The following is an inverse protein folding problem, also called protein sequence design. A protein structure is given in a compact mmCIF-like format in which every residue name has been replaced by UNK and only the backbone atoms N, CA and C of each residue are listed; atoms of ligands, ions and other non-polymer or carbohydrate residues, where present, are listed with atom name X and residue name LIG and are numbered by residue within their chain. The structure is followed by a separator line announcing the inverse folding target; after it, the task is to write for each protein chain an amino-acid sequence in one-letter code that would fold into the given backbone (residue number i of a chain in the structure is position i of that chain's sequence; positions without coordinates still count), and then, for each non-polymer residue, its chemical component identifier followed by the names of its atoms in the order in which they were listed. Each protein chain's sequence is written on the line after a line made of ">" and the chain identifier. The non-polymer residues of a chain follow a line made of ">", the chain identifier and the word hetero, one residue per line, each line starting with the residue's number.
data_IF_259970559326
#
_entry.id   IF_259970559326
#
_cell.length_a   1.000
_cell.length_b   1.000
_cell.length_c   1.000
_cell.angle_alpha   90.00
_cell.angle_beta   90.00
_cell.angle_gamma   90.00
#
_symmetry.space_group_name_H-M   'P 1'
#
loop_
_entity.id
_entity.type
_entity.pdbx_description
1 polymer ?
#
# COMPACT_ATOMS: atom_id res chain seq x y z
N UNK A 1 -54.15 -16.78 -25.95
CA UNK A 1 -53.20 -17.31 -24.71
C UNK A 1 -52.20 -16.17 -24.59
N UNK A 2 -52.17 -15.08 -23.85
CA UNK A 2 -51.53 -14.02 -23.90
C UNK A 2 -50.27 -14.11 -22.00
N UNK A 3 -48.81 -14.46 -22.36
CA UNK A 3 -48.43 -14.81 -21.28
C UNK A 3 -48.43 -13.75 -20.23
N UNK A 4 -48.15 -13.25 -19.56
CA UNK A 4 -48.40 -11.77 -18.79
C UNK A 4 -46.67 -11.46 -18.03
N UNK A 5 -46.38 -10.86 -18.57
CA UNK A 5 -45.39 -9.86 -18.24
C UNK A 5 -45.67 -9.57 -16.12
N UNK A 6 -45.04 -9.88 -15.48
CA UNK A 6 -44.78 -9.60 -14.24
C UNK A 6 -44.76 -8.31 -13.94
N UNK A 7 -45.08 -7.00 -13.82
CA UNK A 7 -44.13 -5.62 -13.62
C UNK A 7 -43.95 -6.02 -11.97
N UNK A 8 -42.80 -6.06 -11.80
CA UNK A 8 -42.47 -5.88 -10.81
C UNK A 8 -42.46 -4.09 -10.09
N UNK A 9 -42.88 -3.86 -8.92
CA UNK A 9 -42.65 -2.33 -8.40
C UNK A 9 -41.41 -1.91 -8.25
N UNK A 10 -40.14 -1.63 -9.04
CA UNK A 10 -39.15 -0.60 -8.34
C UNK A 10 -39.42 0.29 -7.16
N UNK A 11 -38.56 0.09 -6.05
CA UNK A 11 -39.44 0.99 -5.09
C UNK A 11 -39.38 2.75 -5.65
N UNK A 12 -39.70 3.20 -5.34
CA UNK A 12 -39.64 4.95 -5.83
C UNK A 12 -37.96 5.62 -5.71
N UNK A 13 -37.47 5.88 -6.97
CA UNK A 13 -35.63 5.99 -7.08
C UNK A 13 -34.82 5.62 -7.91
N UNK A 14 -35.21 4.62 -8.05
CA UNK A 14 -34.12 3.74 -8.66
C UNK A 14 -34.59 3.89 -10.29
N UNK A 15 -34.04 4.72 -11.30
CA UNK A 15 -34.36 5.06 -12.36
C UNK A 15 -33.94 3.53 -13.34
N UNK A 16 -34.96 3.42 -14.31
CA UNK A 16 -34.29 1.84 -15.00
C UNK A 16 -33.24 2.39 -15.58
N UNK A 17 -32.56 3.61 -15.86
CA UNK A 17 -31.30 4.10 -16.06
C UNK A 17 -29.74 3.15 -15.33
N UNK A 18 -30.24 3.03 -14.06
CA UNK A 18 -29.87 2.56 -13.10
C UNK A 18 -29.03 0.92 -13.02
N UNK A 19 -29.70 0.63 -14.21
CA UNK A 19 -29.65 -0.99 -14.85
C UNK A 19 -28.92 -0.92 -16.24
N UNK A 20 -29.13 0.30 -16.82
CA UNK A 20 -28.04 0.17 -18.11
C UNK A 20 -26.96 1.06 -18.45
N UNK A 21 -26.40 1.74 -17.18
CA UNK A 21 -25.10 2.02 -16.91
C UNK A 21 -24.67 2.14 -15.65
N UNK A 22 -23.49 1.28 -15.75
CA UNK A 22 -22.76 1.26 -14.86
C UNK A 22 -21.72 2.35 -14.16
N UNK A 23 -22.31 2.76 -12.92
CA UNK A 23 -21.58 3.79 -12.36
C UNK A 23 -20.08 3.81 -12.12
N UNK A 24 -19.54 4.92 -12.98
CA UNK A 24 -18.18 4.81 -13.01
C UNK A 24 -17.06 5.66 -11.82
N UNK A 25 -16.16 4.38 -11.29
CA UNK A 25 -15.39 5.23 -10.04
C UNK A 25 -13.54 5.18 -10.26
N UNK A 26 -12.94 6.57 -10.16
CA UNK A 26 -12.01 6.59 -10.31
C UNK A 26 -11.40 6.21 -9.17
N UNK A 27 -10.01 5.79 -9.40
CA UNK A 27 -9.08 4.94 -8.46
C UNK A 27 -8.16 5.24 -9.00
N UNK A 28 -7.45 5.88 -7.77
CA UNK A 28 -5.69 5.74 -8.12
C UNK A 28 -5.21 5.07 -7.01
N UNK A 29 -4.01 4.22 -7.94
CA UNK A 29 -3.50 3.39 -6.81
C UNK A 29 -1.66 3.64 -7.28
N UNK A 30 -0.90 3.51 -6.14
CA UNK A 30 0.29 3.80 -5.98
C UNK A 30 1.31 2.63 -6.92
N UNK A 31 -0.09 1.48 -6.89
CA UNK A 31 1.23 0.07 -6.97
C UNK A 31 -0.25 -1.11 -7.58
N UNK A 32 0.03 -1.95 -8.69
CA UNK A 32 -1.17 -2.37 -9.04
C UNK A 32 -1.53 -3.99 -7.59
N UNK A 33 -0.76 -4.08 -6.87
CA UNK A 33 -0.84 -5.41 -5.79
C UNK A 33 -1.55 -5.21 -4.96
N UNK A 34 -1.63 -3.43 -4.72
CA UNK A 34 -2.67 -3.15 -3.74
C UNK A 34 -4.03 -2.93 -4.76
N UNK A 35 -4.59 -3.37 -5.45
CA UNK A 35 -6.12 -3.47 -6.22
C UNK A 35 -5.72 -4.31 -7.53
N UNK A 36 -5.53 -5.44 -7.78
CA UNK A 36 -5.26 -6.33 -8.22
C UNK A 36 -6.91 -6.81 -9.48
N UNK A 37 -6.73 -6.96 -10.90
CA UNK A 37 -7.73 -6.82 -11.63
C UNK A 37 -9.18 -7.86 -10.87
N UNK A 38 -8.30 -9.23 -10.34
CA UNK A 38 -9.46 -10.13 -9.81
C UNK A 38 -10.37 -9.53 -8.75
N UNK A 39 -9.91 -8.62 -7.83
CA UNK A 39 -10.40 -8.10 -7.11
C UNK A 39 -11.52 -6.65 -7.66
N UNK A 40 -10.63 -6.43 -8.15
CA UNK A 40 -11.60 -5.36 -9.47
C UNK A 40 -12.92 -6.05 -9.73
N UNK A 41 -12.74 -6.66 -10.73
CA UNK A 41 -13.91 -7.64 -11.07
C UNK A 41 -15.04 -8.05 -10.38
N UNK A 42 -14.27 -8.73 -9.13
CA UNK A 42 -15.94 -9.24 -8.13
C UNK A 42 -16.36 -8.02 -7.72
N UNK A 43 -15.82 -6.80 -7.46
CA UNK A 43 -16.63 -5.23 -6.58
C UNK A 43 -17.55 -5.00 -7.96
N UNK A 44 -16.62 -4.97 -9.11
CA UNK A 44 -17.46 -4.23 -10.26
C UNK A 44 -18.84 -4.74 -10.68
N UNK A 45 -18.69 -6.65 -10.39
CA UNK A 45 -19.88 -7.44 -10.50
C UNK A 45 -21.08 -7.00 -9.24
N UNK A 46 -20.30 -6.95 -7.70
CA UNK A 46 -21.14 -6.77 -7.32
C UNK A 46 -22.10 -5.52 -6.50
N UNK A 47 -21.30 -4.18 -7.11
CA UNK A 47 -21.68 -3.07 -6.60
C UNK A 47 -22.37 -2.69 -8.25
N UNK A 48 -21.93 -2.89 -9.24
CA UNK A 48 -22.58 -2.74 -10.61
C UNK A 48 -22.06 -1.55 -10.71
N UNK A 49 -20.76 -1.47 -10.84
CA UNK A 49 -19.88 -0.29 -11.03
C UNK A 49 -18.95 -0.86 -12.42
N UNK A 50 -18.07 0.32 -12.66
CA UNK A 50 -17.25 0.27 -13.68
C UNK A 50 -15.85 1.08 -12.70
N UNK A 51 -14.85 0.60 -12.41
CA UNK A 51 -13.57 1.17 -12.10
C UNK A 51 -12.43 1.92 -12.81
N UNK A 52 -12.21 2.92 -13.38
CA UNK A 52 -11.22 3.79 -13.93
C UNK A 52 -9.88 3.95 -12.80
N UNK A 53 -8.95 2.42 -13.29
CA UNK A 53 -7.88 2.89 -12.11
C UNK A 53 -6.81 3.13 -13.41
N UNK A 54 -5.94 4.58 -12.10
CA UNK A 54 -4.79 5.03 -12.79
C UNK A 54 -3.28 4.47 -11.64
N UNK A 55 -2.67 3.77 -12.50
CA UNK A 55 -1.46 3.66 -11.32
C UNK A 55 -0.52 4.70 -11.52
N UNK A 56 0.21 5.28 -10.65
CA UNK A 56 1.43 6.21 -10.54
C UNK A 56 1.98 6.53 -8.91
N UNK A 57 3.31 6.42 -8.98
CA UNK A 57 4.23 6.97 -8.04
C UNK A 57 4.65 8.38 -8.16
N UNK A 58 4.51 9.37 -9.19
CA UNK A 58 4.85 10.44 -8.83
C UNK A 58 3.77 11.70 -8.21
N UNK A 59 4.39 11.69 -7.44
CA UNK A 59 3.67 12.49 -6.17
C UNK A 59 2.93 13.97 -6.70
N UNK A 60 3.73 14.66 -8.23
CA UNK A 60 3.01 15.80 -8.45
C UNK A 60 1.22 15.23 -9.48
N UNK A 61 1.50 14.46 -10.33
CA UNK A 61 0.59 13.51 -10.87
C UNK A 61 -0.39 13.25 -9.99
N UNK A 62 0.06 12.57 -8.55
CA UNK A 62 -1.62 12.05 -7.75
C UNK A 62 -1.62 13.73 -6.79
N UNK A 63 -0.78 14.20 -6.25
CA UNK A 63 -1.39 16.08 -5.87
C UNK A 63 -2.77 16.30 -6.67
N UNK A 64 -2.16 16.57 -7.90
CA UNK A 64 -2.88 17.43 -9.23
C UNK A 64 -4.17 16.43 -9.34
N UNK A 65 -4.32 15.22 -9.38
CA UNK A 65 -5.55 14.68 -9.54
C UNK A 65 -6.33 14.32 -8.21
N UNK A 66 -5.75 14.66 -7.03
CA UNK A 66 -6.90 14.99 -5.82
C UNK A 66 -7.03 16.16 -5.51
N UNK A 67 -6.64 17.05 -6.27
CA UNK A 67 -7.37 18.82 -6.60
C UNK A 67 -7.97 18.46 -7.43
N UNK A 68 -7.57 18.32 -8.75
CA UNK A 68 -8.97 18.51 -9.83
C UNK A 68 -9.91 18.55 -9.68
N UNK A 69 -11.26 18.70 -10.54
CA UNK A 69 -12.63 18.56 -10.71
C UNK A 69 -12.71 18.16 -12.24
N UNK A 70 -13.51 16.87 -12.02
CA UNK A 70 -14.06 15.91 -10.93
C UNK A 70 -12.38 15.04 -10.55
N UNK A 71 -12.29 14.91 -9.23
CA UNK A 71 -11.17 14.53 -8.69
C UNK A 71 -10.90 13.15 -8.85
N UNK A 72 -9.98 12.42 -8.11
CA UNK A 72 -10.24 10.84 -7.90
C UNK A 72 -11.41 10.31 -6.63
N UNK A 73 -11.86 9.22 -6.98
CA UNK A 73 -12.50 8.92 -5.99
C UNK A 73 -12.32 8.18 -4.67
N UNK A 74 -11.52 7.19 -5.09
CA UNK A 74 -10.75 6.50 -3.78
C UNK A 74 -8.71 6.50 -4.47
N UNK A 75 -8.18 6.90 -3.23
CA UNK A 75 -6.60 7.01 -3.51
C UNK A 75 -6.11 5.47 -2.31
N UNK A 76 -5.72 4.94 -3.10
CA UNK A 76 -5.21 3.33 -2.51
C UNK A 76 -3.18 3.74 -2.35
N UNK A 77 -2.79 4.38 -1.33
CA UNK A 77 -1.80 4.71 -1.44
C UNK A 77 -0.74 4.35 0.02
N UNK A 78 0.19 4.55 0.35
CA UNK A 78 0.89 4.67 1.65
C UNK A 78 0.44 5.42 2.90
N UNK A 79 0.31 5.52 4.14
CA UNK A 79 -0.05 6.06 4.84
C UNK A 79 0.62 7.86 4.83
N UNK A 80 1.82 7.63 5.34
CA UNK A 80 2.88 8.84 4.83
C UNK A 80 2.25 9.66 3.65
N UNK A 81 2.05 9.52 3.12
CA UNK A 81 1.17 10.23 1.80
C UNK A 81 0.13 10.99 1.96
N UNK A 82 -0.50 9.87 3.09
CA UNK A 82 -2.07 10.37 3.08
C UNK A 82 -1.85 11.02 4.20
N UNK A 83 -0.98 11.14 5.00
CA UNK A 83 -0.89 12.45 6.12
C UNK A 83 -0.51 13.71 5.40
N UNK A 84 0.66 13.55 4.57
CA UNK A 84 0.98 15.05 4.08
C UNK A 84 -0.50 15.52 3.15
N UNK A 85 -0.86 14.77 2.54
CA UNK A 85 -2.47 14.98 2.28
C UNK A 85 -3.45 15.93 3.48
N UNK A 86 -3.41 15.09 4.26
CA UNK A 86 -4.39 15.40 5.39
C UNK A 86 -3.78 16.93 5.91
N UNK A 87 -2.61 16.94 5.88
CA UNK A 87 -2.33 18.10 6.27
C UNK A 87 -2.27 19.69 6.01
N UNK A 88 -2.75 19.07 4.11
CA UNK A 88 -3.37 19.97 3.22
C UNK A 88 -5.07 19.99 3.17
N UNK A 89 -5.42 19.59 3.85
CA UNK A 89 -6.84 19.45 3.93
C UNK A 89 -7.41 18.58 2.67
N UNK A 90 -6.71 17.93 2.16
CA UNK A 90 -7.12 17.27 0.71
C UNK A 90 -7.90 15.99 0.83
N UNK A 91 -7.95 15.50 2.15
CA UNK A 91 -8.82 14.27 2.40
C UNK A 91 -10.38 14.30 2.75
N UNK A 92 -10.80 14.12 2.48
CA UNK A 92 -12.14 13.64 3.31
C UNK A 92 -12.06 12.81 4.93
N UNK A 93 -12.37 13.47 5.77
CA UNK A 93 -12.17 12.92 6.82
C UNK A 93 -14.10 12.83 7.42
N UNK A 94 -14.33 11.17 7.36
CA UNK A 94 -15.10 10.60 7.94
C UNK A 94 -15.47 10.78 9.09
N UNK A 95 -16.69 11.02 9.50
CA UNK A 95 -17.34 11.02 11.20
C UNK A 95 -17.64 9.20 11.41
N UNK A 96 -17.33 8.91 12.51
CA UNK A 96 -17.39 7.62 13.02
C UNK A 96 -18.23 6.67 12.14
N UNK A 97 -17.21 5.75 11.25
CA UNK A 97 -17.50 4.88 10.32
C UNK A 97 -17.24 3.13 11.02
N UNK A 98 -18.19 2.58 10.96
CA UNK A 98 -18.09 1.10 11.19
C UNK A 98 -16.88 0.64 10.80
N UNK A 99 -16.03 0.98 9.95
CA UNK A 99 -14.82 0.59 9.02
C UNK A 99 -13.69 1.02 10.18
N UNK A 100 -13.51 2.05 10.78
CA UNK A 100 -12.66 2.23 12.27
C UNK A 100 -12.58 1.10 12.94
N UNK A 101 -13.75 0.42 13.35
CA UNK A 101 -13.92 -1.21 14.04
C UNK A 101 -13.74 -2.05 13.93
N UNK A 102 -13.29 -2.11 12.85
CA UNK A 102 -12.60 -3.34 11.54
C UNK A 102 -10.78 -3.29 11.80
N UNK A 103 -10.56 -2.30 12.16
CA UNK A 103 -8.85 -1.70 11.93
C UNK A 103 -8.49 -2.17 13.22
N UNK A 104 -7.09 -3.30 13.49
CA UNK A 104 -6.62 -3.26 14.81
C UNK A 104 -5.88 -1.96 15.34
N UNK A 105 -6.09 -1.77 16.85
CA UNK A 105 -5.71 -0.57 17.70
C UNK A 105 -4.28 0.01 16.98
N UNK A 106 -3.64 -1.08 16.73
CA UNK A 106 -2.29 -0.59 16.32
C UNK A 106 -2.00 0.00 15.80
N UNK A 107 -2.95 0.48 14.52
CA UNK A 107 -2.36 0.86 13.15
C UNK A 107 -3.97 2.33 13.48
N UNK A 108 -4.22 2.61 14.62
CA UNK A 108 -5.02 4.02 14.68
C UNK A 108 -4.17 4.36 15.55
N UNK A 109 -3.98 5.88 15.20
CA UNK A 109 -3.84 7.16 16.09
C UNK A 109 -3.94 7.29 17.32
N UNK A 110 -3.17 6.80 18.57
CA UNK A 110 -4.01 7.43 19.88
C UNK A 110 -4.89 8.56 20.20
N UNK A 111 -4.65 8.76 19.29
CA UNK A 111 -4.92 10.77 19.63
C UNK A 111 -6.61 10.66 19.00
N UNK A 112 -7.07 9.50 18.39
CA UNK A 112 -8.73 9.60 18.29
C UNK A 112 -9.80 9.45 18.77
N UNK A 113 -9.92 10.53 19.44
CA UNK A 113 -10.83 9.94 20.57
C UNK A 113 -12.55 10.41 20.14
N UNK A 114 -12.32 10.89 18.45
CA UNK A 114 -13.58 10.36 17.87
C UNK A 114 -13.77 9.76 16.91
N UNK A 115 -13.19 9.00 16.86
CA UNK A 115 -12.94 7.63 15.66
C UNK A 115 -13.41 8.61 14.15
N UNK A 116 -12.92 9.50 13.85
CA UNK A 116 -12.55 9.99 12.58
C UNK A 116 -11.48 9.71 11.96
N UNK A 117 -11.76 9.45 10.68
CA UNK A 117 -10.55 8.84 9.93
C UNK A 117 -10.30 9.68 8.65
N UNK A 118 -9.41 9.80 8.37
CA UNK A 118 -9.07 10.45 7.08
C UNK A 118 -8.49 9.50 6.29
N UNK A 119 -7.70 8.17 6.63
CA UNK A 119 -6.96 7.42 6.40
C UNK A 119 -7.36 6.04 6.62
N UNK A 120 -8.03 5.04 6.11
CA UNK A 120 -8.17 3.65 6.40
C UNK A 120 -6.93 2.59 6.17
N UNK A 121 -5.99 1.91 7.01
CA UNK A 121 -5.19 1.33 7.20
C UNK A 121 -5.62 0.00 6.21
N UNK A 122 -5.59 -0.72 5.38
CA UNK A 122 -5.97 -1.84 4.89
C UNK A 122 -4.73 -3.32 4.98
N UNK A 123 -3.37 -3.18 4.62
CA UNK A 123 -2.13 -3.48 4.37
C UNK A 123 -0.73 -2.82 5.35
N UNK A 124 -0.42 -3.88 5.44
CA UNK A 124 1.17 -3.44 6.18
C UNK A 124 2.18 -4.56 5.21
N UNK A 125 3.38 -4.23 5.61
CA UNK A 125 4.79 -4.68 5.55
C UNK A 125 5.68 -4.59 5.88
N UNK A 126 7.03 -5.30 6.73
CA UNK A 126 8.35 -4.80 7.06
C UNK A 126 8.82 -5.45 5.99
N UNK A 127 9.68 -4.76 5.81
CA UNK A 127 10.95 -4.89 4.41
C UNK A 127 12.36 -5.58 5.24
N UNK A 128 13.07 -6.16 4.65
CA UNK A 128 14.37 -6.67 4.93
C UNK A 128 15.09 -6.76 3.72
N UNK A 129 16.53 -7.36 3.62
CA UNK A 129 17.36 -7.48 2.38
C UNK A 129 17.16 -8.87 2.09
N UNK A 130 17.48 -9.58 1.17
CA UNK A 130 17.54 -10.81 0.38
C UNK A 130 18.91 -10.87 -0.22
N UNK A 131 19.68 -11.45 0.20
CA UNK A 131 21.07 -11.62 -0.87
C UNK A 131 20.99 -13.05 -1.47
N UNK A 132 21.48 -13.27 -2.67
CA UNK A 132 22.04 -14.37 -3.38
C UNK A 132 22.77 -14.93 -2.25
N UNK A 133 22.53 -16.15 -1.56
CA UNK A 133 23.78 -17.02 -1.44
C UNK A 133 23.41 -16.58 0.61
N UNK A 134 22.72 -16.43 1.11
CA UNK A 134 22.15 -16.98 2.94
C UNK A 134 23.18 -15.75 3.41
N UNK A 135 23.62 -15.12 2.80
CA UNK A 135 24.97 -13.76 3.36
C UNK A 135 24.37 -12.77 3.93
N UNK A 136 24.51 -12.27 4.54
CA UNK A 136 24.46 -10.89 5.50
C UNK A 136 24.43 -10.24 4.28
N UNK A 137 23.66 -8.80 4.84
CA UNK A 137 23.79 -7.20 3.55
C UNK A 137 25.28 -7.06 3.87
N UNK A 138 25.74 -6.87 4.71
CA UNK A 138 27.12 -6.36 4.75
C UNK A 138 28.27 -7.40 4.01
N UNK A 139 28.24 -8.50 3.77
CA UNK A 139 28.94 -9.68 3.40
C UNK A 139 28.84 -9.12 1.77
N UNK A 140 27.32 -9.19 1.58
CA UNK A 140 26.90 -9.00 0.08
C UNK A 140 27.63 -7.48 -0.11
N UNK A 141 27.76 -6.55 0.57
CA UNK A 141 28.40 -5.02 -0.04
C UNK A 141 29.51 -5.16 -0.17
N UNK A 142 30.21 -5.94 0.31
CA UNK A 142 31.81 -6.60 0.47
C UNK A 142 32.41 -7.06 -0.74
N UNK A 143 31.29 -8.07 -1.52
CA UNK A 143 31.30 -9.01 -1.95
C UNK A 143 31.24 -8.63 -3.33
N UNK A 144 32.55 -8.25 -4.39
CA UNK A 144 32.98 -7.67 -5.94
C UNK A 144 32.07 -8.37 -7.06
N UNK A 145 31.20 -9.91 -6.44
CA UNK A 145 31.31 -10.65 -7.53
C UNK A 145 29.43 -10.29 -7.81
N UNK A 146 28.94 -10.15 -6.64
CA UNK A 146 27.47 -9.54 -6.44
C UNK A 146 27.22 -7.92 -7.00
N UNK A 147 27.03 -7.65 -8.04
CA UNK A 147 26.81 -6.22 -8.28
C UNK A 147 26.04 -5.57 -8.39
N UNK A 148 24.84 -6.12 -8.26
CA UNK A 148 23.19 -5.52 -8.47
C UNK A 148 22.20 -5.12 -6.99
N UNK A 149 22.10 -4.16 -6.57
CA UNK A 149 21.20 -3.82 -5.40
C UNK A 149 19.88 -3.49 -5.87
N UNK A 150 18.79 -4.61 -6.09
CA UNK A 150 17.17 -4.05 -5.93
C UNK A 150 16.85 -2.87 -4.80
N UNK A 151 15.97 -1.94 -4.71
CA UNK A 151 15.35 -1.31 -4.19
C UNK A 151 13.62 -1.04 -4.41
N UNK A 152 13.01 -0.67 -3.56
CA UNK A 152 11.52 -0.43 -3.50
C UNK A 152 11.64 0.82 -3.92
N UNK A 153 11.31 1.52 -4.82
CA UNK A 153 10.74 2.40 -6.01
C UNK A 153 10.58 3.49 -5.10
N UNK A 154 10.31 4.02 -3.78
CA UNK A 154 9.97 4.91 -2.95
C UNK A 154 10.78 6.12 -2.07
N UNK A 155 10.72 7.16 -3.15
CA UNK A 155 11.74 7.90 -2.50
C UNK A 155 12.18 8.57 -1.46
N UNK A 156 11.17 8.29 -0.04
CA UNK A 156 11.54 8.57 0.84
C UNK A 156 12.27 7.60 1.81
N UNK A 157 11.97 6.37 1.12
CA UNK A 157 12.77 5.47 1.74
C UNK A 157 13.95 4.83 1.42
N UNK A 158 14.37 5.31 0.30
CA UNK A 158 15.13 5.60 -0.44
C UNK A 158 16.14 6.62 0.36
N UNK A 159 16.00 7.75 0.53
CA UNK A 159 16.54 8.95 1.50
C UNK A 159 17.15 7.89 2.67
N UNK A 160 15.98 7.43 3.42
CA UNK A 160 16.49 7.02 4.34
C UNK A 160 17.45 5.99 4.63
N UNK A 161 17.36 4.97 3.52
CA UNK A 161 18.39 4.02 3.31
C UNK A 161 19.47 5.15 2.96
N UNK A 162 19.97 5.40 2.66
CA UNK A 162 21.27 6.24 2.26
C UNK A 162 22.10 7.07 3.01
N UNK A 163 20.86 7.55 3.86
CA UNK A 163 21.22 8.32 5.24
C UNK A 163 21.96 7.29 6.63
N UNK A 164 21.01 6.42 6.66
CA UNK A 164 21.68 5.06 7.22
C UNK A 164 23.06 4.71 7.30
N UNK A 165 22.92 4.18 5.45
CA UNK A 165 24.44 3.52 5.12
C UNK A 165 25.35 4.61 5.11
N UNK A 166 25.19 5.62 5.09
CA UNK A 166 26.39 6.85 5.54
C UNK A 166 26.74 6.79 6.78
N UNK A 167 25.65 6.81 7.91
CA UNK A 167 26.09 6.95 9.40
C UNK A 167 26.75 5.62 9.93
N UNK A 168 26.68 4.35 9.25
CA UNK A 168 27.17 3.49 9.32
C UNK A 168 28.19 3.42 8.73
N UNK A 169 28.75 3.84 7.64
CA UNK A 169 30.55 4.07 6.51
C UNK A 169 30.11 2.70 5.28
N UNK A 170 28.78 2.63 5.53
CA UNK A 170 28.73 1.67 4.35
C UNK A 170 28.35 2.39 2.69
N UNK A 171 27.96 3.55 3.08
CA UNK A 171 27.73 4.34 1.20
C UNK A 171 28.67 4.15 0.10
N UNK A 172 30.21 3.81 0.59
CA UNK A 172 31.15 3.67 -0.48
C UNK A 172 30.73 2.90 -1.29
N UNK A 173 30.42 1.36 -0.51
CA UNK A 173 30.36 0.32 -0.39
C UNK A 173 28.92 -0.21 -1.60
N UNK A 174 27.65 0.46 -1.11
CA UNK A 174 26.81 0.70 -1.91
C UNK A 174 27.14 1.56 -3.04
N UNK A 175 27.71 2.29 -2.83
CA UNK A 175 28.17 3.25 -4.31
C UNK A 175 28.94 2.21 -5.52
N UNK A 176 29.09 1.20 -4.93
CA UNK A 176 29.69 0.24 -5.78
C UNK A 176 28.85 -0.53 -6.79
N UNK A 177 27.88 -0.65 -6.06
CA UNK A 177 27.13 -1.44 -6.56
C UNK A 177 26.23 -0.95 -7.55
N UNK A 178 25.26 -1.43 -8.76
CA UNK A 178 24.52 -0.80 -9.33
C UNK A 178 23.42 -1.18 -8.70
N UNK A 179 22.77 0.11 -8.60
CA UNK A 179 21.43 0.17 -8.13
C UNK A 179 20.08 0.33 -8.66
N UNK A 180 19.26 -0.30 -8.56
CA UNK A 180 18.27 -0.47 -9.25
C UNK A 180 16.65 -0.08 -8.41
N UNK A 181 15.83 0.88 -8.80
CA UNK A 181 14.38 0.96 -8.36
C UNK A 181 13.55 0.12 -8.74
N UNK A 182 12.68 -0.75 -8.22
CA UNK A 182 11.35 -1.14 -8.83
C UNK A 182 10.46 -1.55 -7.86
N UNK A 183 9.02 -0.97 -8.80
CA UNK A 183 7.67 -1.77 -8.21
C UNK A 183 7.97 -2.72 -7.00
N UNK A 184 6.99 -2.92 -6.30
CA UNK A 184 6.86 -4.28 -5.11
C UNK A 184 6.56 -5.21 -5.89
N UNK A 185 5.85 -5.39 -6.74
CA UNK A 185 5.23 -6.54 -7.31
C UNK A 185 6.30 -6.88 -8.42
N UNK A 186 7.21 -6.27 -9.09
CA UNK A 186 8.30 -6.49 -9.83
C UNK A 186 8.93 -7.06 -8.95
N UNK A 187 10.06 -6.64 -7.73
CA UNK A 187 10.75 -7.76 -6.99
C UNK A 187 10.31 -8.59 -6.62
N UNK A 188 9.12 -8.90 -6.15
CA UNK A 188 8.65 -10.08 -5.61
C UNK A 188 8.52 -11.21 -6.88
N UNK A 189 8.24 -10.51 -8.25
CA UNK A 189 8.55 -11.46 -9.26
C UNK A 189 9.88 -11.92 -9.62
N UNK A 190 10.88 -10.92 -9.42
CA UNK A 190 12.49 -11.26 -9.73
C UNK A 190 12.91 -11.94 -9.20
N UNK A 191 12.90 -13.29 -9.04
CA UNK A 191 13.39 -14.18 -7.99
C UNK A 191 14.71 -15.01 -8.61
N UNK A 192 15.25 -14.47 -10.29
CA UNK A 192 16.65 -15.13 -11.05
C UNK A 192 17.73 -13.95 -10.82
N UNK A 193 17.29 -13.11 -9.91
CA UNK A 193 18.22 -11.77 -10.07
C UNK A 193 19.81 -12.07 -9.17
N UNK A 194 20.85 -12.36 -9.81
CA UNK A 194 22.59 -12.25 -8.83
C UNK A 194 22.13 -10.68 -8.63
N UNK A 195 22.15 -11.18 -6.93
CA UNK A 195 22.58 -10.06 -6.25
C UNK A 195 22.06 -9.63 -4.94
N UNK A 196 21.52 -8.19 -4.30
CA UNK A 196 20.76 -8.18 -3.42
C UNK A 196 19.35 -7.43 -2.93
N UNK A 197 17.64 -7.67 -2.67
CA UNK A 197 16.59 -6.96 -3.18
C UNK A 197 16.37 -6.58 -1.79
N UNK A 198 15.59 -5.33 -1.89
CA UNK A 198 14.75 -5.51 -0.68
C UNK A 198 13.28 -5.94 -0.60
N UNK A 199 12.85 -7.19 0.09
CA UNK A 199 11.81 -7.75 -0.14
C UNK A 199 10.51 -7.64 1.17
N UNK A 200 9.34 -8.08 1.26
CA UNK A 200 8.91 -7.76 2.63
C UNK A 200 9.14 -9.16 3.42
N UNK A 201 9.37 -8.98 4.47
CA UNK A 201 9.92 -10.12 5.19
C UNK A 201 8.43 -10.84 5.30
N UNK A 202 8.08 -12.18 4.53
CA UNK A 202 7.72 -13.23 4.80
C UNK A 202 8.10 -14.93 5.42
N UNK A 203 7.59 -15.41 6.21
CA UNK A 203 8.51 -16.80 6.84
C UNK A 203 8.71 -17.37 5.53
N UNK A 204 8.23 -17.48 4.71
CA UNK A 204 8.29 -18.67 3.39
C UNK A 204 10.23 -18.70 3.27
N UNK A 205 10.72 -17.92 3.62
CA UNK A 205 12.30 -18.24 3.70
C UNK A 205 12.87 -17.85 5.20
N UNK A 206 13.06 -19.12 5.45
CA UNK A 206 14.27 -19.14 6.67
C UNK A 206 15.26 -18.52 7.02
N UNK A 207 16.19 -17.84 5.69
CA UNK A 207 17.09 -17.63 5.40
C UNK A 207 17.25 -15.93 5.98
N UNK A 208 15.95 -15.26 6.19
CA UNK A 208 15.96 -13.58 6.15
C UNK A 208 16.47 -13.59 7.96
N UNK A 209 17.34 -13.90 8.13
CA UNK A 209 17.82 -13.20 9.45
C UNK A 209 17.31 -11.92 10.00
N UNK A 210 16.26 -11.92 11.19
CA UNK A 210 15.72 -10.63 11.60
C UNK A 210 16.58 -9.24 12.06
N UNK A 211 18.08 -9.36 11.56
CA UNK A 211 18.96 -8.97 12.21
C UNK A 211 19.68 -7.58 11.45
N UNK A 212 18.92 -7.27 10.09
CA UNK A 212 19.32 -6.32 9.38
C UNK A 212 18.52 -4.92 9.41
N UNK A 213 19.32 -4.09 10.75
CA UNK A 213 18.73 -2.49 10.75
C UNK A 213 18.50 -1.84 9.39
N UNK A 214 18.14 -2.26 8.65
CA UNK A 214 17.67 -1.66 7.36
C UNK A 214 16.35 -2.51 6.98
N UNK A 215 15.43 -2.62 8.17
CA UNK A 215 14.00 -2.56 7.66
C UNK A 215 13.22 -1.28 7.51
N UNK A 216 11.97 -0.96 6.79
CA UNK A 216 11.34 -0.55 6.68
C UNK A 216 9.87 -1.31 7.03
N UNK A 217 9.23 -0.21 7.92
CA UNK A 217 7.55 -0.75 8.25
C UNK A 217 6.73 0.34 7.62
N UNK A 218 5.83 -0.52 6.14
CA UNK A 218 5.08 0.53 5.78
C UNK A 218 3.74 0.11 5.81
N UNK A 219 3.12 0.82 6.03
CA UNK A 219 1.60 0.58 5.78
C UNK A 219 1.09 1.16 4.44
N UNK A 220 0.05 0.36 4.09
CA UNK A 220 -0.91 0.86 2.84
C UNK A 220 -2.34 1.19 3.50
N UNK A 221 -3.00 1.46 2.58
CA UNK A 221 -4.73 1.88 2.61
C UNK A 221 -5.47 2.73 1.72
N UNK A 222 -6.66 3.44 2.72
CA UNK A 222 -7.28 4.31 1.29
C UNK A 222 -7.85 4.96 2.33
N UNK A 223 -7.50 6.51 1.09
CA UNK A 223 -8.12 7.68 1.29
C UNK A 223 -9.21 7.91 0.42
N UNK A 224 -9.88 9.21 0.71
CA UNK A 224 -11.11 9.57 0.18
C UNK A 224 -10.51 11.01 0.01
N UNK A 225 -10.46 11.35 -1.45
CA UNK A 225 -10.27 13.10 -1.59
C UNK A 225 -11.25 14.04 -0.92
N UNK A 226 -11.04 14.94 -0.80
CA UNK A 226 -11.95 16.05 0.11
C UNK A 226 -12.63 16.34 -1.71
N UNK A 227 -12.67 16.55 -2.70
CA UNK A 227 -12.95 16.84 -3.89
C UNK A 227 -13.99 15.52 -4.43
N UNK A 228 -14.10 14.87 -3.98
CA UNK A 228 -14.26 13.53 -4.48
C UNK A 228 -16.32 13.47 -4.76
N UNK A 229 -16.83 13.48 -5.53
CA UNK A 229 -18.33 13.75 -5.73
C UNK A 229 -18.77 12.43 -5.21
N UNK A 230 -18.04 10.96 -5.05
CA UNK A 230 -18.79 10.13 -4.71
C UNK A 230 -18.43 9.67 -3.64
N UNK A 231 -18.29 9.87 -2.35
CA UNK A 231 -17.97 10.04 -0.58
C UNK A 231 -18.38 8.74 -0.50
N UNK A 232 -19.82 8.71 -0.38
CA UNK A 232 -20.68 7.28 0.29
C UNK A 232 -20.12 6.15 -0.70
N UNK A 233 -20.58 6.37 -1.96
CA UNK A 233 -19.90 5.07 -2.54
C UNK A 233 -18.43 4.77 -2.55
N UNK A 234 -17.97 5.43 -1.98
CA UNK A 234 -16.31 5.00 -1.77
C UNK A 234 -16.51 4.17 -0.41
N UNK A 235 -17.32 5.24 0.74
CA UNK A 235 -17.33 4.12 2.01
C UNK A 235 -17.91 2.69 1.49
N UNK A 236 -19.05 2.62 0.77
CA UNK A 236 -19.69 1.23 0.41
C UNK A 236 -18.23 0.52 -0.26
N UNK A 237 -17.42 0.71 -1.23
CA UNK A 237 -16.56 -0.02 -2.00
C UNK A 237 -15.43 -0.48 -0.84
N UNK A 238 -15.00 0.59 0.22
CA UNK A 238 -14.01 0.23 1.07
C UNK A 238 -14.94 -0.67 2.22
N UNK A 239 -16.08 -0.58 2.49
CA UNK A 239 -16.38 -1.88 3.32
C UNK A 239 -16.79 -3.09 2.44
N UNK A 240 -16.78 -3.05 1.35
CA UNK A 240 -16.81 -4.19 0.38
C UNK A 240 -15.16 -5.02 0.24
N UNK A 241 -14.18 -3.73 0.83
CA UNK A 241 -13.17 -4.33 0.33
C UNK A 241 -12.56 -5.06 1.73
N UNK A 242 -13.18 -4.71 2.62
CA UNK A 242 -12.65 -4.96 4.16
C UNK A 242 -13.49 -6.06 4.74
N UNK A 243 -14.34 -6.50 3.63
CA UNK A 243 -14.51 -8.40 3.98
C UNK A 243 -13.90 -9.39 4.32
N UNK A 244 -13.89 -10.13 5.18
CA UNK A 244 -12.91 -10.90 5.27
C UNK A 244 -12.71 -11.87 4.38
N UNK A 245 -13.50 -12.64 3.24
CA UNK A 245 -13.81 -13.37 2.00
C UNK A 245 -12.66 -12.18 0.91
N UNK A 246 -13.08 -11.33 0.52
CA UNK A 246 -12.24 -10.56 0.17
C UNK A 246 -10.69 -10.36 0.50
N UNK A 247 -10.26 -9.94 1.32
CA UNK A 247 -8.88 -9.79 2.61
C UNK A 247 -8.49 -11.38 1.97
N UNK A 248 -9.14 -12.21 2.79
CA UNK A 248 -8.06 -13.41 2.93
C UNK A 248 -8.02 -14.19 1.79
N UNK A 249 -8.46 -14.08 0.58
CA UNK A 249 -8.35 -14.28 -0.93
C UNK A 249 -7.15 -13.32 -1.76
N UNK A 250 -6.98 -11.96 -1.05
CA UNK A 250 -5.89 -11.04 -1.20
C UNK A 250 -4.76 -11.18 -0.81
N UNK A 251 -4.64 -11.57 0.36
CA UNK A 251 -3.53 -11.67 0.98
C UNK A 251 -2.81 -13.20 1.24
N UNK A 252 -3.53 -13.92 0.26
CA UNK A 252 -2.99 -15.19 0.06
C UNK A 252 -1.83 -14.94 -0.87
N UNK A 253 -2.59 -14.05 -2.25
CA UNK A 253 -1.50 -14.07 -3.48
C UNK A 253 -1.00 -12.67 -3.43
N UNK A 254 -0.69 -11.70 -1.77
CA UNK A 254 0.22 -10.69 -2.39
C UNK A 254 0.84 -10.74 -1.02
N UNK A 255 2.41 -9.88 -1.11
CA UNK A 255 2.74 -10.39 -0.14
C UNK A 255 2.64 -9.42 1.24
N UNK A 256 1.55 -9.02 1.28
CA UNK A 256 0.93 -7.82 2.48
C UNK A 256 0.33 -8.22 3.50
N UNK A 257 0.79 -7.94 4.87
CA UNK A 257 -0.06 -8.42 5.83
C UNK A 257 -1.27 -7.46 6.03
N UNK A 258 -2.50 -7.97 7.41
CA UNK A 258 -3.76 -7.15 7.23
C UNK A 258 -3.63 -6.56 8.31
N UNK A 259 -3.98 -5.14 8.36
CA UNK A 259 -4.05 -4.55 9.98
C UNK A 259 -5.43 -4.37 10.39
N UNK A 260 -6.51 -5.33 9.86
CA UNK A 260 -7.78 -5.73 10.30
C UNK A 260 -7.84 -6.77 11.08
N UNK A 261 -8.46 -6.41 12.09
CA UNK A 261 -8.98 -7.07 13.87
C UNK A 261 -8.99 -8.38 13.45
N UNK A 262 -10.21 -9.07 12.74
CA UNK A 262 -11.12 -9.85 12.70
C UNK A 262 -10.53 -11.09 11.71
N UNK A 263 -9.63 -10.91 10.73
CA UNK A 263 -8.81 -12.44 10.46
C UNK A 263 -8.65 -12.70 11.16
N UNK A 264 -9.53 -13.97 11.60
CA UNK A 264 -8.87 -15.02 12.29
C UNK A 264 -9.02 -16.30 11.75
N UNK A 265 -9.80 -16.34 10.21
CA UNK A 265 -9.51 -17.38 9.74
C UNK A 265 -8.23 -18.73 9.99
N UNK A 266 -8.33 -19.75 9.69
CA UNK A 266 -7.12 -21.05 9.87
C UNK A 266 -6.42 -20.75 8.09
N UNK A 267 -7.16 -20.35 7.70
CA UNK A 267 -6.37 -20.77 6.17
C UNK A 267 -5.55 -19.06 6.45
N UNK A 268 -5.19 -17.92 6.82
CA UNK A 268 -4.57 -16.89 6.91
C UNK A 268 -3.64 -17.26 8.34
N UNK A 269 -2.19 -17.69 7.39
CA UNK A 269 -1.12 -17.52 8.79
C UNK A 269 -1.16 -16.57 10.21
N UNK A 270 -0.81 -16.86 11.18
CA UNK A 270 -0.51 -15.59 12.11
C UNK A 270 0.17 -14.71 11.95
N UNK A 271 0.89 -14.63 10.94
CA UNK A 271 1.97 -13.71 10.90
C UNK A 271 1.33 -12.68 9.68
N UNK A 272 0.06 -13.22 8.89
CA UNK A 272 -0.09 -12.37 8.27
C UNK A 272 -1.12 -11.47 8.78
N UNK A 273 -1.58 -11.39 10.60
CA UNK A 273 -2.91 -10.87 11.25
C UNK A 273 -2.12 -9.35 12.02
N UNK A 274 -3.22 -8.92 11.69
CA UNK A 274 -3.00 -7.58 12.56
C UNK A 274 -1.60 -7.49 13.58
N UNK A 275 -2.20 -8.56 15.07
CA UNK A 275 -1.96 -8.82 16.03
C UNK A 275 -0.09 -9.03 16.23
N UNK A 276 0.24 -9.59 14.91
CA UNK A 276 1.94 -9.98 14.70
C UNK A 276 2.75 -9.15 15.25
N UNK A 277 2.04 -7.73 14.48
CA UNK A 277 3.06 -6.42 14.38
C UNK A 277 3.92 -6.47 16.12
N UNK A 278 3.02 -6.84 16.83
CA UNK A 278 3.27 -6.66 18.37
C UNK A 278 4.85 -7.96 18.48
N UNK A 279 4.30 -8.66 18.35
CA UNK A 279 5.85 -10.00 17.97
C UNK A 279 6.87 -9.29 17.56
N UNK A 280 6.98 -8.35 16.31
CA UNK A 280 7.78 -7.84 15.92
C UNK A 280 9.04 -7.51 16.76
N UNK A 281 10.60 -7.40 16.27
CA UNK A 281 11.13 -6.40 16.42
C UNK A 281 11.24 -5.42 16.02
N UNK A 282 11.16 -4.19 16.11
CA UNK A 282 10.76 -3.01 15.56
C UNK A 282 11.76 -1.90 15.94
N UNK A 283 12.78 -2.16 16.68
CA UNK A 283 14.26 -1.78 16.80
C UNK A 283 15.10 -1.32 15.47
N UNK A 284 15.56 -0.32 15.19
CA UNK A 284 16.35 -0.09 13.97
C UNK A 284 15.52 -0.32 12.76
N UNK A 285 14.11 -0.09 12.88
CA UNK A 285 13.25 -0.17 11.59
C UNK A 285 12.62 1.35 11.56
N UNK A 286 13.36 1.44 10.02
CA UNK A 286 12.79 3.18 9.38
C UNK A 286 11.19 3.32 9.51
N UNK A 287 10.66 4.56 10.03
CA UNK A 287 9.30 4.43 9.91
C UNK A 287 9.15 5.81 9.06
N UNK A 288 8.28 6.00 8.42
CA UNK A 288 8.36 7.12 7.79
C UNK A 288 7.11 8.30 7.73
N UNK A 289 7.20 8.85 8.43
CA UNK A 289 5.61 9.95 8.95
C UNK A 289 5.14 10.86 7.86
N UNK A 290 5.60 11.17 6.85
CA UNK A 290 5.16 12.04 5.87
C UNK A 290 5.96 12.14 5.00
N UNK A 291 5.22 12.34 3.57
CA UNK A 291 6.63 12.26 2.26
C UNK A 291 7.04 14.13 2.40
N UNK A 292 8.60 13.70 2.21
CA UNK A 292 9.66 15.16 1.92
C UNK A 292 9.53 15.20 0.32
N UNK A 293 9.32 16.23 -0.01
CA UNK A 293 9.26 16.81 -1.17
C UNK A 293 10.67 17.29 -2.27
N UNK A 294 11.66 17.05 -0.95
CA UNK A 294 13.36 17.36 -1.51
C UNK A 294 13.75 15.95 -1.53
N UNK A 295 13.14 14.88 -1.48
CA UNK A 295 13.66 13.36 -1.43
C UNK A 295 14.62 13.40 -2.51
N UNK A 296 13.62 13.40 -3.78
CA UNK A 296 14.36 13.27 -5.05
C UNK A 296 15.64 14.12 -4.86
N UNK A 297 15.27 15.16 -5.22
CA UNK A 297 17.00 16.29 -5.15
C UNK A 297 17.45 16.23 -4.06
N UNK A 298 17.79 15.53 -2.84
CA UNK A 298 18.62 15.17 -1.55
C UNK A 298 19.02 13.76 -2.59
N UNK A 299 18.71 12.76 -2.66
CA UNK A 299 19.19 11.79 -3.40
C UNK A 299 19.46 11.94 -4.74
N UNK A 300 19.57 12.66 -5.10
CA UNK A 300 20.55 13.36 -6.98
C UNK A 300 21.84 14.30 -6.14
N UNK A 301 21.66 15.14 -5.31
CA UNK A 301 22.45 16.21 -4.90
C UNK A 301 23.35 15.55 -3.97
N UNK A 302 23.33 15.14 -3.25
CA UNK A 302 24.57 14.46 -1.74
C UNK A 302 24.17 12.83 -2.32
N UNK A 303 23.72 11.96 -2.33
CA UNK A 303 23.69 10.36 -3.33
C UNK A 303 24.27 10.21 -4.73
N UNK A 304 24.04 11.05 -5.47
CA UNK A 304 24.13 10.60 -7.07
C UNK A 304 23.53 10.00 -7.26
N UNK A 305 21.57 9.53 -6.41
CA UNK A 305 21.13 8.88 -6.83
C UNK A 305 20.06 9.22 -8.08
N UNK A 306 19.89 9.32 -9.74
CA UNK A 306 19.14 9.72 -10.25
C UNK A 306 17.86 8.25 -10.48
N UNK A 307 16.54 8.73 -9.87
CA UNK A 307 15.12 8.02 -9.83
C UNK A 307 14.95 8.42 -11.28
#
# INVERSE_FOLDING_TARGET
>A
MGVGFLHGYLPQGISRDYVLRPTKVRILVTDESLFPKSIQEELENDLRIKFEVTVTRDWNSIQAKVIASPSQDILLLPSYWAHTMNRQNLLFVTSENSLSLKIAPDFLDPVITKRSLYFYPLYWMKTGFKTAGNNSFEEFLKDKKATTLFLLNDEDLLLNHFQIWQDKGWLALVQQKKILTLPLDQLVLNDKAEGARELPLNESNPDLTVQDDLSALLVWGAAIPAASDKKELAIEILTALTANSIQEQNLMKTPFNSTLQELTTPALPPQRRATHIRELKLKGTILIGTKNLEAPKKLRDEFNLIL
#
